data_IF_008990512901
#
_entry.id   IF_008990512901
#
_cell.length_a   1.000
_cell.length_b   1.000
_cell.length_c   1.000
_cell.angle_alpha   90.00
_cell.angle_beta   90.00
_cell.angle_gamma   90.00
#
_symmetry.space_group_name_H-M   'P 1'
#
loop_
_entity.id
_entity.type
_entity.pdbx_description
1 polymer ?
#
# COMPACT_ATOMS: atom_id res chain seq x y z
N UNK A 1 12.77 -4.28 -14.07
CA UNK A 1 12.12 -5.43 -13.24
C UNK A 1 12.00 -5.40 -12.30
N UNK A 2 12.34 -4.51 -10.98
CA UNK A 2 11.60 -4.10 -9.17
C UNK A 2 10.28 -3.42 -9.78
N UNK A 3 9.93 -3.02 -10.65
CA UNK A 3 8.78 -2.10 -10.52
C UNK A 3 8.04 -2.84 -11.23
N UNK A 4 7.76 -4.13 -12.36
CA UNK A 4 6.96 -4.60 -12.58
C UNK A 4 6.78 -5.72 -11.90
N UNK A 5 7.70 -6.28 -10.94
CA UNK A 5 7.44 -7.17 -9.66
C UNK A 5 6.17 -6.39 -8.84
N UNK A 6 7.05 -5.48 -8.46
CA UNK A 6 5.92 -4.43 -7.39
C UNK A 6 5.17 -3.71 -8.04
N UNK A 7 4.47 -3.87 -9.40
CA UNK A 7 2.87 -3.93 -10.23
C UNK A 7 2.57 -5.03 -9.98
N UNK A 8 2.69 -6.27 -10.02
CA UNK A 8 2.19 -7.63 -10.47
C UNK A 8 1.86 -7.90 -8.58
N UNK A 9 2.77 -7.12 -7.75
CA UNK A 9 2.41 -7.61 -5.98
C UNK A 9 1.26 -6.94 -5.82
N UNK A 10 1.13 -5.98 -6.44
CA UNK A 10 0.01 -4.58 -5.83
C UNK A 10 -1.51 -5.20 -6.31
N UNK A 11 -1.45 -5.88 -8.20
CA UNK A 11 -2.80 -6.18 -8.25
C UNK A 11 -2.83 -7.75 -7.55
N UNK A 12 -1.98 -8.47 -7.20
CA UNK A 12 -2.26 -9.92 -6.41
C UNK A 12 -2.31 -9.59 -4.83
N UNK A 13 -2.26 -8.43 -4.46
CA UNK A 13 -2.14 -8.35 -3.27
C UNK A 13 -1.33 -9.08 -2.22
N UNK A 14 -0.07 -8.80 -3.18
CA UNK A 14 1.05 -9.50 -2.18
C UNK A 14 2.26 -8.73 -2.09
N UNK A 15 1.71 -7.30 -2.54
CA UNK A 15 3.07 -6.08 -2.31
C UNK A 15 3.11 -6.14 -0.51
N UNK A 16 4.43 -6.10 0.15
CA UNK A 16 4.89 -5.98 1.16
C UNK A 16 3.95 -5.23 2.54
N UNK A 17 3.23 -5.62 3.30
CA UNK A 17 2.33 -4.32 4.62
C UNK A 17 2.30 -5.03 5.64
N UNK A 18 1.91 -4.18 6.84
CA UNK A 18 1.90 -4.62 8.31
C UNK A 18 1.41 -6.11 8.49
N UNK A 19 -0.06 -5.86 7.67
CA UNK A 19 -0.87 -7.19 7.72
C UNK A 19 -0.11 -8.40 7.84
N UNK A 20 0.22 -8.63 6.70
CA UNK A 20 1.20 -9.48 6.45
C UNK A 20 2.59 -9.92 7.17
N UNK A 21 2.74 -9.02 7.41
CA UNK A 21 4.23 -9.24 8.25
C UNK A 21 4.20 -9.21 9.78
N UNK A 22 2.81 -8.66 10.12
CA UNK A 22 2.37 -9.54 11.81
C UNK A 22 2.21 -10.74 11.86
N UNK A 23 2.13 -11.28 10.73
CA UNK A 23 1.16 -12.38 10.91
C UNK A 23 2.77 -13.58 11.13
N UNK A 24 3.75 -13.17 10.55
CA UNK A 24 5.02 -13.44 10.40
C UNK A 24 6.16 -13.04 12.13
N UNK A 25 5.46 -12.17 12.31
CA UNK A 25 6.59 -11.91 13.44
C UNK A 25 5.45 -10.84 13.59
N UNK A 26 4.38 -11.10 14.86
CA UNK A 26 3.12 -10.27 15.52
C UNK A 26 3.92 -9.64 16.23
N UNK A 27 5.47 -10.20 17.21
CA UNK A 27 5.94 -8.77 18.42
C UNK A 27 6.67 -7.79 17.66
N UNK A 28 6.99 -7.92 16.54
CA UNK A 28 7.81 -6.94 15.75
C UNK A 28 6.84 -5.94 15.34
N UNK A 29 6.21 -6.28 14.79
CA UNK A 29 5.18 -5.59 13.78
C UNK A 29 3.77 -5.20 14.20
N UNK A 30 2.86 -3.95 14.12
CA UNK A 30 1.49 -4.36 14.80
C UNK A 30 0.84 -4.40 13.63
N UNK A 31 -0.26 -5.07 14.32
CA UNK A 31 -1.65 -5.27 13.72
C UNK A 31 -2.26 -4.78 13.21
N UNK A 32 -2.01 -2.95 13.13
CA UNK A 32 -2.95 -2.23 13.31
C UNK A 32 -2.11 -1.07 12.50
N UNK A 33 -2.68 0.02 11.59
CA UNK A 33 -1.96 1.31 10.89
C UNK A 33 -1.17 2.08 12.11
N UNK A 34 -0.71 2.48 12.57
CA UNK A 34 0.31 3.45 13.12
C UNK A 34 -0.53 5.09 13.39
N UNK A 35 -1.10 5.23 12.02
CA UNK A 35 -1.64 6.31 11.78
C UNK A 35 -3.43 6.62 11.85
N UNK A 36 -3.48 5.68 11.18
CA UNK A 36 -5.14 5.37 11.27
C UNK A 36 -6.19 4.44 12.09
N UNK A 37 -5.18 3.76 12.74
CA UNK A 37 -5.68 2.61 13.33
C UNK A 37 -6.43 1.53 12.99
N UNK A 38 -6.44 1.72 11.28
CA UNK A 38 -7.49 0.41 10.52
C UNK A 38 -6.62 -0.85 10.18
N UNK A 39 -7.07 -2.07 9.82
CA UNK A 39 -6.14 -3.07 9.56
C UNK A 39 -5.39 -2.69 8.67
N UNK A 40 -3.61 -2.98 8.25
CA UNK A 40 -2.78 -2.62 7.94
C UNK A 40 -2.38 -3.15 6.31
N UNK A 41 -3.47 -3.77 5.32
CA UNK A 41 -3.78 -4.37 4.22
C UNK A 41 -2.84 -3.32 2.89
N UNK A 42 -2.53 -4.12 2.11
CA UNK A 42 -1.92 -3.71 0.85
C UNK A 42 -3.23 -2.51 0.63
N UNK A 43 -4.19 -2.49 0.65
CA UNK A 43 -5.41 -1.30 -0.26
C UNK A 43 -5.32 -0.30 1.06
N UNK A 44 -5.58 -0.81 2.44
CA UNK A 44 -5.50 0.57 3.79
C UNK A 44 -4.08 1.37 3.08
N UNK A 45 -2.97 1.03 3.50
CA UNK A 45 -1.80 1.63 2.92
C UNK A 45 -1.07 2.53 2.07
N UNK A 46 -1.94 1.63 0.77
CA UNK A 46 -1.57 2.26 -0.42
C UNK A 46 -2.70 3.43 -0.63
N UNK A 47 -3.84 3.21 -0.20
CA UNK A 47 -4.77 4.32 -0.78
C UNK A 47 -5.94 4.27 0.16
N UNK A 48 -6.42 3.87 0.92
CA UNK A 48 -7.40 4.16 1.47
C UNK A 48 -6.98 5.40 3.18
N UNK A 49 -5.87 4.94 3.69
CA UNK A 49 -5.16 5.25 4.71
C UNK A 49 -5.67 6.93 4.60
N UNK A 50 -6.24 7.56 5.56
CA UNK A 50 -6.53 9.04 5.73
C UNK A 50 -5.54 9.64 6.31
N UNK A 51 -4.48 9.29 6.75
CA UNK A 51 -3.40 9.85 7.61
C UNK A 51 -2.00 9.24 6.97
N UNK A 52 -1.27 8.92 5.96
CA UNK A 52 -0.27 8.09 5.32
C UNK A 52 0.59 9.15 5.98
N UNK A 53 1.70 8.47 5.94
CA UNK A 53 2.98 9.28 5.69
C UNK A 53 4.00 8.89 4.82
N UNK A 54 4.62 9.71 4.39
CA UNK A 54 5.80 10.12 2.97
C UNK A 54 4.81 10.34 1.50
N UNK A 55 3.32 10.19 1.82
CA UNK A 55 2.44 10.27 0.58
C UNK A 55 1.40 11.08 1.22
N UNK A 56 0.75 11.98 0.15
CA UNK A 56 -0.70 12.74 0.61
C UNK A 56 -1.57 11.74 0.27
N UNK A 57 -2.74 11.99 1.06
CA UNK A 57 -4.07 11.12 1.02
C UNK A 57 -4.75 11.32 0.09
N UNK A 58 -4.79 9.91 -0.75
CA UNK A 58 -6.30 9.79 -1.87
C UNK A 58 -7.39 10.51 -1.12
N UNK A 59 -7.89 11.62 -1.79
CA UNK A 59 -9.43 12.19 -2.01
C UNK A 59 -10.61 11.41 -2.01
N UNK A 60 -11.07 10.71 -0.95
CA UNK A 60 -12.44 9.91 -1.26
C UNK A 60 -12.26 8.28 -1.72
N UNK A 61 -11.78 8.12 -0.94
CA UNK A 61 -11.00 6.69 -1.54
C UNK A 61 -12.04 5.60 -1.40
N UNK A 62 -12.01 4.58 -2.62
CA UNK A 62 -13.21 3.77 -2.64
C UNK A 62 -12.55 2.46 -3.08
N UNK A 63 -12.60 1.34 -3.24
CA UNK A 63 -12.49 -0.17 -3.27
C UNK A 63 -12.45 0.64 -4.95
N UNK A 64 -13.48 0.75 -5.68
CA UNK A 64 -13.74 0.97 -6.76
C UNK A 64 -12.75 2.00 -7.80
N UNK A 65 -12.21 2.68 -7.08
CA UNK A 65 -11.66 3.59 -7.14
C UNK A 65 -10.10 2.86 -7.27
N UNK A 66 -9.28 1.79 -6.10
CA UNK A 66 -8.26 1.82 -6.28
C UNK A 66 -8.23 0.39 -7.47
N UNK A 67 -9.40 -0.18 -7.45
CA UNK A 67 -9.67 -1.27 -8.73
C UNK A 67 -9.37 -0.70 -9.78
N UNK A 68 -9.84 0.14 -10.42
CA UNK A 68 -9.53 1.00 -11.48
C UNK A 68 -8.27 1.34 -12.11
N UNK A 69 -7.10 2.50 -10.47
CA UNK A 69 -6.07 2.33 -10.82
C UNK A 69 -5.17 1.06 -11.14
N UNK A 70 -5.38 -0.31 -10.00
CA UNK A 70 -4.99 -1.64 -10.42
C UNK A 70 -5.06 -1.88 -12.14
N UNK A 71 -6.14 -1.47 -12.76
CA UNK A 71 -6.25 -2.03 -14.32
C UNK A 71 -6.16 -1.20 -15.39
N UNK A 72 -5.24 -0.09 -14.64
CA UNK A 72 -4.72 1.35 -15.62
C UNK A 72 -3.64 0.48 -16.65
N UNK A 73 -3.89 0.72 -18.10
CA UNK A 73 -3.16 0.33 -19.12
C UNK A 73 -1.83 1.25 -19.39
N UNK A 74 -1.87 2.53 -18.57
CA UNK A 74 -1.15 3.68 -18.61
C UNK A 74 0.12 3.51 -18.10
N UNK A 75 2.04 3.30 -18.77
CA UNK A 75 2.40 2.82 -17.61
C UNK A 75 3.21 4.07 -16.74
N UNK A 76 2.26 4.97 -16.50
CA UNK A 76 2.87 6.42 -16.15
C UNK A 76 2.27 6.49 -14.64
N UNK A 77 -0.01 5.87 -14.71
CA UNK A 77 -0.18 5.65 -13.57
C UNK A 77 0.20 4.55 -12.79
N UNK A 78 0.61 3.26 -13.43
CA UNK A 78 0.72 1.90 -13.06
C UNK A 78 2.50 2.38 -12.39
N UNK A 79 3.52 3.44 -12.33
CA UNK A 79 4.57 3.77 -12.27
C UNK A 79 4.29 4.52 -10.71
N UNK A 80 3.69 5.23 -11.19
CA UNK A 80 2.60 6.87 -9.62
C UNK A 80 2.65 5.63 -8.77
N UNK A 81 1.59 4.68 -8.93
CA UNK A 81 0.93 3.42 -8.28
C UNK A 81 2.25 3.05 -7.18
N UNK A 82 2.84 2.03 -7.90
CA UNK A 82 4.09 1.57 -7.31
C UNK A 82 4.87 2.41 -6.48
N UNK A 83 5.28 3.65 -7.39
CA UNK A 83 5.76 4.45 -6.04
C UNK A 83 5.34 5.25 -4.83
N UNK A 84 3.96 5.50 -4.97
CA UNK A 84 2.93 5.80 -4.37
C UNK A 84 2.73 4.45 -2.88
N UNK A 85 3.34 3.41 -3.43
CA UNK A 85 2.54 2.01 -2.21
C UNK A 85 4.13 2.11 -1.39
N UNK A 86 5.26 2.19 -2.57
CA UNK A 86 6.97 1.93 -1.76
C UNK A 86 6.80 3.01 -0.50
N UNK A 87 6.18 4.41 -1.05
CA UNK A 87 6.19 5.57 0.23
C UNK A 87 5.62 5.15 1.04
N UNK A 88 4.22 4.98 0.66
CA UNK A 88 3.21 4.67 2.15
C UNK A 88 3.62 3.23 3.02
N UNK A 89 4.63 2.17 2.68
CA UNK A 89 4.41 1.45 3.62
C UNK A 89 6.19 1.86 4.01
N UNK A 90 7.07 2.44 3.16
CA UNK A 90 7.92 2.85 4.30
C UNK A 90 7.94 3.99 5.09
N UNK A 91 6.68 5.00 4.79
CA UNK A 91 6.09 5.69 6.12
C UNK A 91 5.77 5.02 7.10
N UNK A 92 4.75 3.75 7.21
CA UNK A 92 4.73 3.38 8.17
C UNK A 92 5.36 2.15 8.61
N UNK A 93 6.70 2.07 8.43
CA UNK A 93 7.72 0.77 8.78
C UNK A 93 7.01 -0.17 7.98
N UNK A 94 6.53 -0.69 7.44
CA UNK A 94 6.67 -2.26 6.58
C UNK A 94 7.47 -2.55 5.61
N UNK A 95 8.57 -1.42 5.21
CA UNK A 95 9.77 -1.53 4.53
C UNK A 95 10.53 -0.72 4.86
N UNK A 96 11.75 -1.14 5.27
CA UNK A 96 13.04 -0.41 5.72
C UNK A 96 13.69 1.07 4.66
#
# INVERSE_FOLDING_TARGET
>A
RADAVAWRQLQTNSFPCLYMLNRFHPTLYPSYCPFCGSVPTVYLSTWECSAPQGVPPIPNPTPSSWDSALLSLRRQEQQQLVQRARRAVQGNGALD
#
